data_IF_286339609562
#
_entry.id   IF_286339609562
#
_cell.length_a   1.000
_cell.length_b   1.000
_cell.length_c   1.000
_cell.angle_alpha   90.00
_cell.angle_beta   90.00
_cell.angle_gamma   90.00
#
_symmetry.space_group_name_H-M   'P 1'
#
loop_
_entity.id
_entity.type
_entity.pdbx_description
1 polymer ?
#
# COMPACT_ATOMS: atom_id res chain seq x y z
N UNK A 1 -9.93 12.44 9.48
CA UNK A 1 -8.97 12.81 8.44
C UNK A 1 -9.86 13.23 7.16
N UNK A 2 -9.71 14.41 6.19
CA UNK A 2 -10.96 14.55 5.20
C UNK A 2 -11.62 14.00 4.67
N UNK A 3 -10.88 12.61 4.03
CA UNK A 3 -11.30 12.29 2.76
C UNK A 3 -11.60 11.07 3.29
N UNK A 4 -11.50 10.51 4.73
CA UNK A 4 -12.07 9.01 4.94
C UNK A 4 -12.68 9.29 5.83
N UNK A 5 -13.06 10.39 6.68
CA UNK A 5 -14.12 10.70 8.05
C UNK A 5 -14.24 9.39 9.08
N UNK A 6 -12.92 8.59 8.84
CA UNK A 6 -11.89 8.27 10.05
C UNK A 6 -11.31 8.75 10.66
N UNK A 7 -10.93 8.40 11.89
CA UNK A 7 -9.66 8.91 12.95
C UNK A 7 -8.40 8.24 12.41
N UNK A 8 -7.29 8.56 12.70
CA UNK A 8 -6.34 7.68 12.99
C UNK A 8 -5.67 6.76 14.10
N UNK A 9 -5.74 5.68 13.82
CA UNK A 9 -5.30 4.63 14.49
C UNK A 9 -4.07 4.19 15.08
N UNK A 10 -4.11 4.00 16.56
CA UNK A 10 -2.76 3.64 17.50
C UNK A 10 -1.95 2.48 16.44
N UNK A 11 -2.61 1.64 16.01
CA UNK A 11 -2.54 0.24 15.67
C UNK A 11 -2.71 -0.43 14.50
N UNK A 12 -1.76 -1.00 13.80
CA UNK A 12 -2.87 -2.02 12.70
C UNK A 12 -3.50 -2.99 13.00
N UNK A 13 -4.62 -3.29 13.21
CA UNK A 13 -5.16 -4.38 13.86
C UNK A 13 -5.66 -5.62 12.73
N UNK A 14 -5.62 -6.87 13.02
CA UNK A 14 -6.52 -8.23 12.64
C UNK A 14 -5.49 -8.92 12.60
N UNK A 15 -6.33 -10.11 11.97
CA UNK A 15 -5.63 -11.60 11.71
C UNK A 15 -5.16 -11.51 10.11
N UNK A 16 -5.48 -10.29 9.56
CA UNK A 16 -5.09 -10.66 8.42
C UNK A 16 -4.07 -9.77 8.02
N UNK A 17 -3.19 -10.14 6.55
CA UNK A 17 -2.66 -8.43 6.39
C UNK A 17 -3.10 -7.08 5.98
N UNK A 18 -2.14 -6.74 6.20
CA UNK A 18 -2.41 -4.94 6.45
C UNK A 18 -3.17 -4.50 4.88
N UNK A 19 -4.34 -3.55 5.31
CA UNK A 19 -4.80 -2.79 4.21
C UNK A 19 -4.02 -1.73 4.17
N UNK A 20 -3.94 -1.28 2.67
CA UNK A 20 -3.43 0.23 2.54
C UNK A 20 -4.44 1.10 3.76
N UNK A 21 -5.46 0.98 4.12
CA UNK A 21 -6.45 1.98 4.80
C UNK A 21 -5.81 1.62 6.06
N UNK A 22 -5.86 0.56 6.99
CA UNK A 22 -4.84 0.92 8.01
C UNK A 22 -3.51 1.05 8.23
N UNK A 23 -2.30 0.95 7.37
CA UNK A 23 -0.90 1.56 6.80
C UNK A 23 -1.23 2.84 6.83
N UNK A 24 -1.96 3.48 5.94
CA UNK A 24 -2.48 4.81 6.13
C UNK A 24 -2.86 5.84 7.19
N UNK A 25 -4.09 4.98 7.96
CA UNK A 25 -4.28 5.70 9.19
C UNK A 25 -3.15 5.52 10.51
N UNK A 26 -2.65 4.28 10.21
CA UNK A 26 -1.14 4.21 11.43
C UNK A 26 -0.18 5.11 10.94
N UNK A 27 0.17 5.47 9.82
CA UNK A 27 0.62 6.39 9.10
C UNK A 27 0.74 7.96 9.63
N UNK A 28 -0.99 8.28 9.50
CA UNK A 28 -1.59 9.57 9.77
C UNK A 28 -1.49 9.25 11.62
N UNK A 29 -1.85 8.58 12.46
CA UNK A 29 -1.19 8.70 13.85
C UNK A 29 -0.04 9.21 14.35
N UNK A 30 1.06 8.52 13.34
CA UNK A 30 2.54 8.84 13.65
C UNK A 30 2.29 9.94 13.46
N UNK A 31 2.36 10.65 12.04
CA UNK A 31 2.70 11.90 11.25
C UNK A 31 1.73 12.97 12.36
N UNK A 32 0.05 12.74 12.76
CA UNK A 32 -0.55 13.89 13.09
C UNK A 32 -0.54 13.76 14.77
N UNK A 33 -0.71 12.58 15.71
CA UNK A 33 -0.79 12.59 16.50
C UNK A 33 0.84 12.84 17.56
N UNK A 34 1.13 11.67 16.78
CA UNK A 34 2.98 11.78 17.76
C UNK A 34 3.66 12.94 17.07
N UNK A 35 2.96 13.31 16.46
CA UNK A 35 3.92 14.72 15.24
C UNK A 35 5.38 14.29 15.21
N UNK A 36 5.67 13.53 14.63
CA UNK A 36 6.74 12.78 13.92
C UNK A 36 6.91 13.28 12.80
N UNK A 37 8.03 13.86 12.24
CA UNK A 37 8.25 13.80 11.04
C UNK A 37 8.40 12.93 9.89
N UNK A 38 7.83 13.32 8.43
CA UNK A 38 7.00 12.58 7.54
C UNK A 38 7.93 11.37 7.40
N UNK A 39 9.43 11.76 7.34
CA UNK A 39 10.70 10.23 7.27
C UNK A 39 10.78 9.42 8.53
N UNK A 40 10.13 10.01 9.88
CA UNK A 40 10.40 9.08 11.20
C UNK A 40 9.25 8.03 11.14
N UNK A 41 7.89 8.97 10.53
CA UNK A 41 6.49 8.42 10.55
C UNK A 41 6.42 7.40 9.14
N UNK A 42 7.27 7.06 8.44
CA UNK A 42 7.49 6.06 7.17
C UNK A 42 8.04 5.34 7.64
N UNK A 43 9.14 5.71 8.51
CA UNK A 43 10.04 4.62 9.68
C UNK A 43 9.64 3.90 10.37
N UNK A 44 8.59 3.98 11.25
CA UNK A 44 7.64 3.65 12.18
C UNK A 44 6.77 2.91 11.74
N UNK A 45 5.83 3.37 10.54
CA UNK A 45 5.03 2.30 9.36
C UNK A 45 5.95 1.36 8.86
N UNK A 46 7.07 1.67 8.75
CA UNK A 46 8.42 0.17 7.50
C UNK A 46 8.36 -0.75 8.58
N UNK A 47 8.42 -0.55 9.93
CA UNK A 47 8.86 -1.28 11.05
C UNK A 47 7.94 -2.26 11.54
N UNK A 48 6.61 -1.45 11.98
CA UNK A 48 5.52 -2.06 12.01
C UNK A 48 5.02 -3.00 10.88
N UNK A 49 4.80 -2.70 9.90
CA UNK A 49 4.58 -3.47 9.22
C UNK A 49 5.67 -5.01 8.40
N UNK A 50 6.78 -4.12 8.81
CA UNK A 50 7.63 -5.92 8.20
C UNK A 50 7.46 -6.61 9.77
N UNK A 51 7.32 -6.21 11.38
CA UNK A 51 7.17 -7.40 12.24
C UNK A 51 5.13 -7.52 12.13
N UNK A 52 4.52 -7.29 11.39
CA UNK A 52 3.14 -8.26 10.97
C UNK A 52 3.28 -8.97 9.78
N UNK A 53 3.96 -8.84 8.59
CA UNK A 53 4.56 -9.82 7.87
C UNK A 53 5.52 -10.77 8.44
N UNK A 54 6.79 -10.33 9.26
CA UNK A 54 7.32 -11.58 9.28
C UNK A 54 6.89 -12.45 10.05
N UNK A 55 5.70 -12.36 10.84
CA UNK A 55 4.55 -13.55 11.26
C UNK A 55 3.88 -14.47 10.70
N UNK A 56 3.62 -13.77 8.99
CA UNK A 56 3.60 -14.74 8.17
C UNK A 56 4.75 -15.25 7.58
N UNK A 57 5.62 -15.43 7.72
CA UNK A 57 7.23 -16.43 7.31
C UNK A 57 6.89 -15.68 5.96
N UNK A 58 6.53 -14.72 5.43
CA UNK A 58 7.08 -14.32 3.72
C UNK A 58 8.30 -13.71 3.54
N UNK A 59 8.65 -13.70 2.90
CA UNK A 59 9.82 -12.98 2.11
C UNK A 59 9.47 -11.38 2.12
N UNK A 60 10.05 -10.42 2.20
CA UNK A 60 9.20 -9.19 2.05
C UNK A 60 10.15 -8.38 1.36
N UNK A 61 9.56 -7.17 0.70
CA UNK A 61 10.98 -6.20 -0.33
C UNK A 61 11.72 -5.69 0.95
N UNK A 62 12.56 -5.27 0.20
CA UNK A 62 13.88 -3.98 0.78
C UNK A 62 12.98 -3.06 1.51
N UNK A 63 13.53 -2.92 2.92
CA UNK A 63 13.19 -1.75 3.75
C UNK A 63 12.95 -0.08 2.41
N UNK A 64 13.93 0.33 2.21
CA UNK A 64 13.84 1.57 1.28
C UNK A 64 12.64 1.32 0.41
N UNK A 65 12.13 0.33 -0.16
CA UNK A 65 10.95 -0.43 -0.93
C UNK A 65 9.74 0.00 -0.02
N UNK A 66 9.65 -0.55 1.09
CA UNK A 66 8.33 -0.43 1.73
C UNK A 66 7.96 1.24 2.14
N UNK A 67 9.54 1.71 2.62
CA UNK A 67 9.58 3.17 3.01
C UNK A 67 8.92 4.14 1.96
N UNK A 68 9.59 3.56 0.97
CA UNK A 68 9.08 4.53 -0.76
C UNK A 68 7.77 4.11 -1.03
N UNK A 69 7.32 3.07 -0.51
CA UNK A 69 5.48 2.30 -0.96
C UNK A 69 4.32 3.33 0.26
N UNK A 70 5.16 3.76 1.13
CA UNK A 70 4.45 4.20 2.83
C UNK A 70 4.36 5.85 2.04
N UNK A 71 5.58 6.52 1.42
CA UNK A 71 5.49 7.54 1.43
C UNK A 71 4.94 8.00 0.00
N UNK A 72 4.55 6.93 -0.91
CA UNK A 72 4.00 7.48 -2.31
C UNK A 72 2.38 7.38 -2.05
N UNK A 73 1.92 6.87 -0.77
CA UNK A 73 0.57 6.69 -0.64
C UNK A 73 0.17 7.93 0.22
N UNK A 74 1.22 8.51 1.24
CA UNK A 74 1.12 9.94 1.74
C UNK A 74 1.24 10.97 1.13
N UNK A 75 1.83 10.86 -0.10
CA UNK A 75 2.01 12.02 -0.92
C UNK A 75 0.89 11.59 -2.20
N UNK A 76 0.39 10.90 -2.50
CA UNK A 76 -1.02 10.44 -3.30
C UNK A 76 -2.60 11.25 -2.65
N UNK A 77 -2.51 10.70 -1.43
CA UNK A 77 -2.99 11.65 0.11
C UNK A 77 -3.05 12.99 -0.01
N UNK A 78 -2.41 13.78 -0.37
CA UNK A 78 -1.43 15.18 -0.46
C UNK A 78 -2.11 16.04 -1.37
N UNK A 79 -1.76 15.13 -2.90
CA UNK A 79 -1.74 15.44 -4.31
C UNK A 79 -3.63 15.76 -3.85
N UNK A 80 -4.26 14.25 -3.79
CA UNK A 80 -5.83 14.96 -3.48
C UNK A 80 -6.46 15.62 -2.80
N UNK A 81 -5.73 15.83 -1.61
CA UNK A 81 -5.85 17.03 -0.48
C UNK A 81 -5.89 17.96 -1.17
N UNK A 82 -5.39 18.30 -2.40
CA UNK A 82 -4.36 19.75 -2.73
C UNK A 82 -5.77 20.71 -3.97
N UNK A 83 -6.43 19.10 -4.52
CA UNK A 83 -7.69 19.06 -5.24
C UNK A 83 -9.23 19.15 -4.46
N UNK A 84 -8.71 19.09 -3.35
CA UNK A 84 -10.30 19.20 -2.19
C UNK A 84 -11.39 19.82 -2.95
N UNK A 85 -10.85 21.22 -3.41
CA UNK A 85 -11.91 22.66 -3.61
C UNK A 85 -12.07 22.53 -5.08
N UNK A 86 -11.81 21.06 -5.72
CA UNK A 86 -12.03 21.51 -7.73
C UNK A 86 -13.09 20.27 -7.37
N UNK A 87 -14.43 20.79 -7.73
CA UNK A 87 -15.15 19.77 -8.19
C UNK A 87 -15.35 19.50 -10.00
N UNK A 88 -14.59 19.00 -9.59
CA UNK A 88 -14.67 18.07 -11.57
C UNK A 88 -15.29 16.87 -11.13
N UNK A 89 -16.18 16.20 -12.74
CA UNK A 89 -16.09 14.64 -12.61
C UNK A 89 -14.90 13.93 -12.47
N UNK A 90 -13.83 14.16 -12.97
CA UNK A 90 -12.38 13.63 -13.07
C UNK A 90 -11.57 13.89 -11.64
N UNK A 91 -11.89 14.45 -10.87
CA UNK A 91 -11.15 15.01 -9.28
C UNK A 91 -12.11 13.97 -8.56
N UNK A 92 -13.62 13.95 -8.65
CA UNK A 92 -14.50 12.83 -7.84
C UNK A 92 -14.13 11.60 -8.16
N UNK A 93 -14.12 10.84 -9.44
CA UNK A 93 -13.62 9.79 -9.79
C UNK A 93 -12.40 9.31 -9.48
N UNK A 94 -11.48 10.04 -9.09
CA UNK A 94 -10.04 10.12 -8.39
C UNK A 94 -10.38 9.44 -7.10
N UNK A 95 -11.23 10.69 -6.57
CA UNK A 95 -11.34 9.79 -4.71
C UNK A 95 -11.87 9.37 -4.64
N UNK A 96 -12.59 8.40 -5.77
CA UNK A 96 -13.79 7.53 -5.02
C UNK A 96 -12.78 6.07 -5.46
N UNK A 97 -12.00 6.30 -6.83
CA UNK A 97 -10.86 4.98 -7.21
C UNK A 97 -9.92 5.13 -6.13
N UNK A 98 -9.16 6.14 -5.53
CA UNK A 98 -8.30 6.19 -4.65
C UNK A 98 -8.73 5.60 -2.89
N UNK A 99 -9.98 5.67 -2.50
CA UNK A 99 -10.90 4.94 -1.56
C UNK A 99 -10.86 3.14 -2.07
N UNK A 100 -11.35 3.21 -3.31
CA UNK A 100 -11.12 1.42 -3.06
C UNK A 100 -10.13 1.21 -3.22
N UNK A 101 -8.77 1.60 -3.63
CA UNK A 101 -7.56 1.00 -3.20
C UNK A 101 -7.18 1.12 -2.22
N UNK A 102 -8.06 2.10 -1.04
CA UNK A 102 -7.28 1.69 -0.06
C UNK A 102 -8.07 0.38 0.83
N UNK A 103 -8.95 -0.36 0.58
CA UNK A 103 -9.43 -1.16 0.92
C UNK A 103 -8.38 -2.99 0.75
N UNK A 104 -7.63 -3.12 -0.44
CA UNK A 104 -6.95 -3.62 -0.60
C UNK A 104 -5.65 -4.06 0.20
N UNK A 105 -5.09 -4.70 0.26
CA UNK A 105 -3.70 -5.07 0.61
C UNK A 105 -2.69 -4.70 0.40
N UNK A 106 -2.13 -4.14 1.68
CA UNK A 106 -0.62 -2.99 1.43
C UNK A 106 0.61 -4.41 1.31
N UNK A 107 0.28 -4.71 0.27
CA UNK A 107 1.61 -5.57 -0.58
C UNK A 107 3.07 -5.27 -0.04
N UNK A 108 3.61 -5.94 0.76
CA UNK A 108 5.57 -5.96 0.53
C UNK A 108 6.15 -7.02 0.44
N UNK A 109 5.29 -7.96 0.14
CA UNK A 109 5.77 -9.25 0.12
C UNK A 109 7.53 -9.22 -1.66
N UNK A 110 7.63 -10.06 -1.44
CA UNK A 110 9.17 -9.93 -2.70
C UNK A 110 8.80 -10.41 -4.05
N UNK A 111 8.98 -9.70 -4.50
CA UNK A 111 8.28 -10.38 -6.06
C UNK A 111 8.36 -11.50 -6.38
N UNK A 112 9.72 -11.99 -6.12
CA UNK A 112 10.30 -13.94 -6.10
C UNK A 112 9.48 -14.71 -5.09
N UNK A 113 8.67 -14.31 -4.15
CA UNK A 113 8.34 -15.00 -3.09
C UNK A 113 6.90 -16.05 -2.88
N UNK A 114 6.47 -16.73 -4.60
CA UNK A 114 6.06 -17.34 -5.05
C UNK A 114 6.62 -18.84 -5.47
N UNK A 115 8.12 -17.54 -6.05
CA UNK A 115 9.00 -18.81 -7.16
C UNK A 115 10.23 -19.01 -6.00
N UNK A 116 9.74 -18.92 -4.66
CA UNK A 116 10.79 -19.75 -3.56
C UNK A 116 10.79 -20.70 -3.05
N UNK A 117 11.35 -21.48 -3.24
CA UNK A 117 11.47 -23.01 -2.68
C UNK A 117 11.88 -22.60 -1.08
N UNK A 118 12.16 -22.17 -0.68
CA UNK A 118 12.49 -21.88 0.77
C UNK A 118 11.08 -21.29 1.85
N UNK A 119 9.84 -21.27 0.93
CA UNK A 119 8.59 -20.54 1.85
C UNK A 119 8.00 -21.96 1.65
N UNK A 120 7.27 -22.25 2.22
CA UNK A 120 6.09 -23.11 2.20
C UNK A 120 5.05 -23.17 1.66
N UNK A 121 4.24 -24.19 0.93
CA UNK A 121 3.29 -23.66 0.08
C UNK A 121 1.95 -23.34 0.94
N UNK A 122 1.70 -23.71 2.29
CA UNK A 122 0.94 -23.47 2.85
C UNK A 122 0.94 -21.67 2.97
N UNK A 123 2.64 -21.18 3.56
CA UNK A 123 2.51 -19.80 3.32
C UNK A 123 2.08 -19.04 2.01
N UNK A 124 2.83 -19.50 0.71
CA UNK A 124 2.11 -18.73 -0.50
C UNK A 124 0.76 -18.91 -0.55
N UNK A 125 0.05 -20.30 -0.14
CA UNK A 125 -1.27 -20.30 -0.42
C UNK A 125 -1.99 -18.99 0.62
N UNK A 126 -1.79 -18.50 1.56
CA UNK A 126 -2.29 -17.55 2.43
C UNK A 126 -2.08 -16.19 1.62
N UNK A 127 -1.03 -15.95 1.14
CA UNK A 127 -0.56 -14.97 0.40
C UNK A 127 -1.63 -14.75 -0.90
N UNK A 128 -1.84 -16.04 -1.71
CA UNK A 128 -3.01 -15.71 -2.40
C UNK A 128 -4.28 -15.04 -2.11
N UNK A 129 -4.71 -16.52 -1.45
CA UNK A 129 -6.09 -16.13 -0.75
C UNK A 129 -6.55 -14.34 -0.25
N UNK A 130 -5.00 -14.25 0.75
CA UNK A 130 -5.48 -12.86 0.91
C UNK A 130 -5.42 -11.84 -0.23
N UNK A 131 -4.71 -11.85 -1.21
CA UNK A 131 -4.67 -11.07 -2.73
C UNK A 131 -6.17 -11.28 -3.45
N UNK A 132 -6.68 -12.32 -2.99
CA UNK A 132 -8.19 -12.78 -3.95
C UNK A 132 -9.21 -12.49 -3.03
N UNK A 133 -9.23 -12.57 -2.05
CA UNK A 133 -10.13 -12.11 -1.04
C UNK A 133 -10.75 -10.32 -0.86
N UNK A 134 -9.46 -10.02 -1.25
CA UNK A 134 -9.73 -8.28 -1.08
C UNK A 134 -9.81 -7.58 -2.73
N UNK A 135 -9.40 -8.75 -3.82
CA UNK A 135 -9.90 -8.39 -5.29
C UNK A 135 -10.85 -7.91 -5.79
N UNK A 136 -12.07 -7.63 -5.37
CA UNK A 136 -13.19 -7.63 -5.64
C UNK A 136 -13.79 -6.08 -6.09
N UNK A 137 -13.06 -5.43 -7.80
CA UNK A 137 -13.45 -4.92 -8.17
C UNK A 137 -12.72 -5.06 -9.60
N UNK A 138 -13.39 -5.19 -10.68
CA UNK A 138 -12.25 -4.87 -11.92
C UNK A 138 -12.04 -3.58 -12.07
N UNK A 139 -11.10 -3.27 -12.34
CA UNK A 139 -10.22 -1.38 -13.08
C UNK A 139 -11.26 -1.23 -14.52
N UNK A 140 -11.31 0.07 -14.61
CA UNK A 140 -12.29 0.67 -15.50
C UNK A 140 -10.61 0.19 -16.86
N UNK A 141 -11.24 -0.33 -17.84
CA UNK A 141 -10.55 -0.82 -18.75
C UNK A 141 -10.11 0.09 -19.44
N UNK A 142 -10.60 1.60 -19.48
CA UNK A 142 -9.83 3.25 -20.04
C UNK A 142 -9.39 3.77 -19.43
N UNK A 143 -8.95 2.99 -17.79
CA UNK A 143 -7.91 4.28 -17.37
C UNK A 143 -6.55 3.15 -17.20
N UNK A 144 -5.77 2.31 -18.12
CA UNK A 144 -4.80 2.04 -17.81
C UNK A 144 -3.83 3.46 -17.40
N UNK A 145 -2.93 3.24 -16.33
CA UNK A 145 -1.93 3.93 -15.42
C UNK A 145 -0.70 4.44 -15.92
N UNK A 146 -0.50 5.44 -17.29
CA UNK A 146 0.75 6.35 -17.66
C UNK A 146 1.51 5.87 -16.00
N UNK A 147 0.90 5.79 -14.63
CA UNK A 147 2.08 5.58 -13.57
C UNK A 147 2.56 4.12 -13.72
N UNK A 148 1.79 2.81 -14.05
CA UNK A 148 2.35 1.67 -13.91
C UNK A 148 3.77 1.24 -15.04
N UNK A 149 3.66 2.22 -16.15
CA UNK A 149 4.66 2.35 -16.96
C UNK A 149 6.36 2.25 -16.81
N UNK A 150 6.87 2.76 -15.45
CA UNK A 150 8.09 3.36 -15.26
C UNK A 150 8.60 2.11 -14.42
N UNK A 151 7.82 0.74 -14.16
CA UNK A 151 8.95 -0.49 -13.95
C UNK A 151 8.94 -1.44 -14.84
N UNK A 152 8.84 -1.46 -16.67
CA UNK A 152 9.43 -1.93 -17.53
C UNK A 152 9.98 -1.40 -18.87
N UNK A 153 11.16 -0.83 -18.52
CA UNK A 153 12.17 -1.06 -19.34
C UNK A 153 13.31 -2.01 -19.30
N UNK A 154 13.32 -2.96 -19.41
CA UNK A 154 14.29 -4.09 -19.27
C UNK A 154 15.63 -3.23 -20.70
N UNK A 155 16.52 -3.74 -20.47
CA UNK A 155 17.19 -3.65 -21.15
C UNK A 155 17.75 -5.32 -21.22
N UNK A 156 17.85 -6.03 -22.64
CA UNK A 156 18.27 -6.69 -23.26
C UNK A 156 19.95 -6.93 -22.70
N UNK A 157 20.04 -8.25 -22.71
CA UNK A 157 21.65 -8.82 -22.89
C UNK A 157 21.92 -8.28 -23.98
N UNK A 158 23.26 -8.19 -24.53
CA UNK A 158 23.59 -8.14 -25.65
C UNK A 158 24.51 -9.20 -25.64
N UNK A 159 24.46 -10.23 -26.96
CA UNK A 159 24.98 -11.34 -27.14
C UNK A 159 26.87 -10.77 -27.52
#
# INVERSE_FOLDING_TARGET
>A
MWLLDIAPEPDILGARLPSREQVFLFFMYQHHVFKKTVPDSVSATSEKLKAIWGKAKLTTKTDANIRKNVKNLFEEYQALKKDRNRITDGAELKQKIWKGYLEDIFDISSADVLERRDILDEDKSFLILQREDRSVRPWPASMSPKWRKKRRKSKPLRS
#
